data_IF_707422130593
#
_entry.id   IF_707422130593
#
_cell.length_a   1.000
_cell.length_b   1.000
_cell.length_c   1.000
_cell.angle_alpha   90.00
_cell.angle_beta   90.00
_cell.angle_gamma   90.00
#
_symmetry.space_group_name_H-M   'P 1'
#
loop_
_entity.id
_entity.type
_entity.pdbx_description
1 polymer ?
#
# COMPACT_ATOMS: atom_id res chain seq x y z
N UNK A 1 4.80 12.72 -26.04
CA UNK A 1 5.57 11.34 -25.79
C UNK A 1 6.10 11.13 -24.39
N UNK A 2 6.36 13.20 -23.73
CA UNK A 2 6.86 12.20 -22.31
C UNK A 2 5.23 12.12 -21.57
N UNK A 3 4.21 12.02 -22.09
CA UNK A 3 3.11 11.32 -20.16
C UNK A 3 2.62 10.35 -20.37
N UNK A 4 3.16 9.32 -21.40
CA UNK A 4 3.08 7.67 -21.77
C UNK A 4 4.17 6.98 -20.34
N UNK A 5 4.92 7.69 -20.57
CA UNK A 5 6.35 7.31 -19.72
C UNK A 5 5.67 7.62 -18.07
N UNK A 6 4.94 8.58 -17.55
CA UNK A 6 4.49 9.29 -16.55
C UNK A 6 3.39 8.18 -16.00
N UNK A 7 2.59 8.07 -16.63
CA UNK A 7 1.40 6.52 -16.40
C UNK A 7 1.87 5.72 -16.62
N UNK A 8 3.04 4.94 -17.03
CA UNK A 8 3.64 3.71 -16.42
C UNK A 8 4.45 3.76 -15.32
N UNK A 9 5.21 4.75 -15.24
CA UNK A 9 5.68 5.00 -13.35
C UNK A 9 4.73 4.87 -12.40
N UNK A 10 3.97 5.62 -12.68
CA UNK A 10 2.47 5.36 -11.28
C UNK A 10 2.36 4.06 -11.51
N UNK A 11 1.67 3.11 -12.22
CA UNK A 11 1.17 1.88 -12.19
C UNK A 11 2.61 1.00 -11.89
N UNK A 12 3.53 1.58 -11.99
CA UNK A 12 4.82 0.70 -11.22
C UNK A 12 4.79 0.88 -9.43
N UNK A 13 4.85 2.30 -9.38
CA UNK A 13 4.78 2.76 -7.70
C UNK A 13 3.75 1.77 -7.19
N UNK A 14 2.23 2.38 -7.97
CA UNK A 14 0.95 1.30 -7.48
C UNK A 14 0.81 -0.34 -6.94
N UNK A 15 1.95 -1.24 -8.39
CA UNK A 15 2.45 -2.30 -8.11
C UNK A 15 3.21 -2.64 -6.70
N UNK A 16 4.57 -1.78 -6.99
CA UNK A 16 5.22 -1.61 -5.83
C UNK A 16 4.91 -1.59 -4.23
N UNK A 17 3.46 -0.32 -3.87
CA UNK A 17 3.02 -0.24 -3.10
C UNK A 17 1.97 -1.49 -2.42
N UNK A 18 1.53 -2.22 -3.29
CA UNK A 18 0.60 -3.63 -3.05
C UNK A 18 1.66 -4.60 -3.24
N UNK A 19 2.70 -4.67 -3.30
CA UNK A 19 3.33 -5.88 -2.76
C UNK A 19 4.09 -5.68 -1.33
N UNK A 20 4.56 -4.22 -1.10
CA UNK A 20 4.75 -4.19 0.28
C UNK A 20 3.24 -3.86 0.92
N UNK A 21 2.41 -3.68 0.61
CA UNK A 21 0.82 -4.00 1.45
C UNK A 21 0.79 -5.58 1.85
N UNK A 22 0.80 -6.56 1.05
CA UNK A 22 0.85 -7.51 1.11
C UNK A 22 2.24 -8.55 1.37
N UNK A 23 3.52 -7.87 2.03
CA UNK A 23 4.03 -8.54 2.80
C UNK A 23 4.06 -8.13 4.52
N UNK A 24 3.09 -6.96 4.89
CA UNK A 24 2.65 -6.64 5.97
C UNK A 24 1.57 -7.01 6.25
N UNK A 25 0.80 -7.70 5.24
CA UNK A 25 -0.44 -8.70 5.83
C UNK A 25 -0.03 -9.81 6.57
N UNK A 26 1.29 -10.55 5.48
CA UNK A 26 2.20 -11.45 5.82
C UNK A 26 2.60 -11.93 7.14
N UNK A 27 2.96 -10.50 7.44
CA UNK A 27 3.50 -10.53 9.34
C UNK A 27 2.81 -10.35 10.02
N UNK A 28 1.14 -9.81 9.73
CA UNK A 28 0.35 -9.52 10.54
C UNK A 28 -0.50 -11.11 10.66
N UNK A 29 -0.42 -11.68 9.60
CA UNK A 29 -1.02 -13.28 9.59
C UNK A 29 0.09 -13.87 10.77
N UNK A 30 1.35 -13.47 10.55
CA UNK A 30 2.54 -14.55 11.55
C UNK A 30 2.44 -13.67 12.91
N UNK A 31 2.18 -12.74 12.95
CA UNK A 31 2.19 -12.54 14.57
C UNK A 31 0.48 -12.86 15.51
N UNK A 32 -0.28 -12.59 14.23
CA UNK A 32 -1.44 -13.25 14.61
C UNK A 32 -1.47 -14.81 15.27
N UNK A 33 -0.79 -15.54 14.43
CA UNK A 33 -0.34 -17.14 14.57
C UNK A 33 0.45 -17.02 15.78
N UNK A 34 1.57 -16.69 16.24
CA UNK A 34 2.30 -16.60 17.34
C UNK A 34 1.45 -16.19 18.54
N UNK A 35 0.52 -15.46 18.79
CA UNK A 35 -0.23 -14.84 19.49
C UNK A 35 -1.39 -16.08 20.28
N UNK A 36 -1.58 -16.95 18.73
CA UNK A 36 -1.90 -18.14 19.37
C UNK A 36 -1.59 -19.27 19.93
N UNK A 37 -0.07 -19.14 19.69
CA UNK A 37 0.01 -20.60 20.25
C UNK A 37 0.49 -20.98 22.14
N UNK A 38 -0.05 -21.84 22.20
CA UNK A 38 0.06 -22.04 23.84
C UNK A 38 1.14 -21.97 24.66
N UNK A 39 1.40 -21.33 25.40
CA UNK A 39 2.58 -20.82 26.29
C UNK A 39 3.22 -19.91 26.49
N UNK A 40 2.91 -19.57 25.20
CA UNK A 40 3.38 -17.87 25.01
C UNK A 40 2.87 -17.20 26.30
N UNK A 41 4.44 -16.33 26.87
CA UNK A 41 4.34 -15.20 28.21
C UNK A 41 3.79 -14.24 27.88
N UNK A 42 3.40 -13.64 29.19
CA UNK A 42 2.69 -12.67 28.86
C UNK A 42 3.58 -11.01 28.56
N UNK A 43 4.67 -11.47 28.46
CA UNK A 43 5.46 -10.43 28.01
C UNK A 43 5.82 -10.09 26.21
N UNK A 44 5.90 -11.65 25.68
CA UNK A 44 6.04 -12.05 24.35
C UNK A 44 4.51 -11.50 24.03
N UNK A 45 3.30 -11.93 24.46
CA UNK A 45 1.80 -11.16 24.03
C UNK A 45 1.90 -9.79 24.21
N UNK A 46 2.37 -8.84 25.20
CA UNK A 46 2.39 -7.16 25.14
C UNK A 46 3.64 -7.10 23.54
N UNK A 47 4.42 -7.66 23.72
CA UNK A 47 5.34 -7.07 22.51
C UNK A 47 4.67 -7.67 21.21
N UNK A 48 4.40 -8.75 20.85
CA UNK A 48 3.38 -8.97 19.41
C UNK A 48 2.29 -8.49 19.02
N UNK A 49 1.15 -7.59 20.40
CA UNK A 49 0.55 -6.54 20.13
C UNK A 49 0.83 -5.38 19.66
N UNK A 50 1.79 -4.99 20.46
CA UNK A 50 2.19 -3.97 20.13
C UNK A 50 3.11 -3.71 18.44
N UNK A 51 3.67 -4.91 18.30
CA UNK A 51 4.21 -5.12 16.36
C UNK A 51 3.03 -4.91 15.92
N UNK A 52 1.87 -5.86 16.42
CA UNK A 52 0.73 -5.93 15.70
C UNK A 52 0.11 -4.58 14.85
N UNK A 53 -0.42 -3.93 16.20
CA UNK A 53 -0.28 -2.19 16.31
C UNK A 53 0.65 -1.74 14.97
N UNK A 54 1.66 -1.87 15.14
CA UNK A 54 2.47 -1.08 14.45
C UNK A 54 2.44 -1.75 12.93
N UNK A 55 2.57 -2.97 12.42
CA UNK A 55 1.96 -3.04 11.56
C UNK A 55 0.68 -2.88 10.52
N UNK A 56 -0.18 -2.91 11.66
CA UNK A 56 -1.57 -2.31 11.22
C UNK A 56 -1.90 -0.82 10.88
N UNK A 57 -0.78 -0.18 11.47
CA UNK A 57 -0.62 1.31 11.18
C UNK A 57 0.42 1.77 9.93
N UNK A 58 1.00 0.71 9.84
CA UNK A 58 1.61 0.82 8.50
C UNK A 58 1.43 0.37 7.10
N UNK A 59 0.45 -1.09 7.82
CA UNK A 59 -1.05 -1.06 6.32
C UNK A 59 -1.42 0.49 5.79
N UNK A 60 -2.04 0.56 6.89
CA UNK A 60 -2.90 1.94 6.72
C UNK A 60 -2.32 2.89 6.15
N UNK A 61 -1.20 3.48 6.54
CA UNK A 61 -0.16 4.33 5.30
C UNK A 61 -0.02 3.89 4.17
N UNK A 62 0.44 3.08 4.15
CA UNK A 62 0.37 1.68 2.58
C UNK A 62 -0.87 2.51 1.65
N UNK A 63 -1.79 2.03 2.39
CA UNK A 63 -3.82 2.09 1.65
C UNK A 63 -3.62 3.73 1.59
N UNK A 64 -3.81 4.05 1.85
CA UNK A 64 -3.26 5.92 1.94
C UNK A 64 -2.50 6.48 0.73
N UNK A 65 -1.49 5.96 0.81
CA UNK A 65 0.16 6.22 -0.73
C UNK A 65 -0.83 5.61 -1.63
N UNK A 66 -1.85 4.18 -1.90
CA UNK A 66 -1.65 4.02 -2.97
C UNK A 66 -3.28 4.24 -3.42
N UNK A 67 -4.08 4.93 -2.37
CA UNK A 67 -5.25 5.93 -2.77
C UNK A 67 -4.56 7.08 -3.67
N UNK A 68 -3.24 7.46 -3.04
CA UNK A 68 -3.13 9.10 -3.22
C UNK A 68 -2.44 8.67 -5.00
N UNK A 69 -1.29 7.61 -5.22
CA UNK A 69 -1.60 7.19 -6.56
C UNK A 69 -2.74 7.14 -7.63
N UNK A 70 -3.47 6.31 -7.29
CA UNK A 70 -4.56 6.08 -8.47
C UNK A 70 -5.42 7.60 -8.36
N UNK A 71 -5.19 8.44 -6.92
CA UNK A 71 -5.61 9.65 -7.66
C UNK A 71 -5.11 10.81 -8.52
N UNK A 72 -3.46 10.37 -8.37
CA UNK A 72 -2.93 11.34 -9.80
C UNK A 72 -2.94 10.23 -11.11
N UNK A 73 -2.84 9.27 -10.84
CA UNK A 73 -2.46 8.62 -12.49
C UNK A 73 -4.26 9.23 -12.94
N UNK A 74 -5.28 8.94 -12.39
CA UNK A 74 -6.65 9.61 -12.78
C UNK A 74 -6.53 11.35 -13.17
N UNK A 75 -6.29 11.52 -12.78
CA UNK A 75 -5.96 13.57 -12.86
C UNK A 75 -4.98 13.58 -14.04
N UNK A 76 -4.23 12.65 -14.15
CA UNK A 76 -3.40 12.57 -15.59
C UNK A 76 -4.12 12.25 -16.58
N UNK A 77 -4.46 11.08 -16.53
CA UNK A 77 -5.65 10.71 -17.53
C UNK A 77 -6.30 11.43 -18.06
N UNK A 78 -7.29 12.28 -17.02
CA UNK A 78 -8.41 13.63 -17.05
C UNK A 78 -7.58 14.54 -18.27
N UNK A 79 -5.91 15.10 -17.87
CA UNK A 79 -5.16 16.39 -18.49
C UNK A 79 -4.84 15.71 -19.48
N UNK A 80 -4.71 14.43 -20.17
CA UNK A 80 -4.44 13.75 -21.49
C UNK A 80 -5.54 13.86 -22.24
N UNK A 81 -6.71 13.55 -21.84
CA UNK A 81 -8.37 13.56 -22.31
C UNK A 81 -8.82 15.13 -22.51
N UNK A 82 -8.31 16.05 -21.85
CA UNK A 82 -8.41 17.40 -22.43
C UNK A 82 -7.49 18.00 -23.08
N UNK A 83 -6.46 17.20 -23.37
CA UNK A 83 -5.01 17.72 -24.18
C UNK A 83 -5.77 17.49 -25.67
N UNK A 84 -6.22 16.04 -25.73
CA UNK A 84 -6.37 15.66 -27.05
C UNK A 84 -7.97 16.13 -28.04
N UNK A 85 -8.56 16.73 -26.66
CA UNK A 85 -10.00 17.72 -27.33
C UNK A 85 -9.54 18.82 -28.02
N UNK A 86 -8.36 19.60 -27.18
CA UNK A 86 -8.27 20.87 -27.35
C UNK A 86 -7.27 20.97 -28.99
N UNK A 87 -6.96 19.89 -29.24
CA UNK A 87 -6.00 19.69 -30.54
C UNK A 87 -6.40 19.08 -31.72
N UNK A 88 -7.87 18.47 -32.04
CA UNK A 88 -8.87 18.28 -32.77
C UNK A 88 -9.47 19.76 -33.08
#
# INVERSE_FOLDING_TARGET
>A
MASSTSLASLEGEIKGVDTSIKKVESQIVEVEGKLSEPGISEEEKQRLRKKEDYLRKEKEQLREKKLLLREKELLLLKEELRADRLTV
#
